data_IF_695341262727
#
_entry.id   IF_695341262727
#
_cell.length_a   1.000
_cell.length_b   1.000
_cell.length_c   1.000
_cell.angle_alpha   90.00
_cell.angle_beta   90.00
_cell.angle_gamma   90.00
#
_symmetry.space_group_name_H-M   'P 1'
#
loop_
_entity.id
_entity.type
_entity.pdbx_description
1 polymer ?
#
# COMPACT_ATOMS: atom_id res chain seq x y z
N UNK A 1 23.25 35.75 -12.36
CA UNK A 1 22.64 35.46 -13.73
C UNK A 1 22.57 34.07 -13.83
N UNK A 2 22.85 33.31 -13.44
CA UNK A 2 22.49 31.87 -13.91
C UNK A 2 21.40 31.52 -13.54
N UNK A 3 21.30 31.65 -12.34
CA UNK A 3 19.78 31.29 -11.34
C UNK A 3 18.67 32.11 -11.95
N UNK A 4 18.38 32.95 -12.50
CA UNK A 4 16.72 33.54 -13.49
C UNK A 4 16.93 32.70 -14.49
N UNK A 5 17.96 32.47 -15.42
CA UNK A 5 17.94 31.80 -16.58
C UNK A 5 16.76 30.22 -16.58
N UNK A 6 17.15 29.43 -15.09
CA UNK A 6 16.53 28.33 -14.92
C UNK A 6 15.31 28.33 -14.49
N UNK A 7 14.72 29.35 -13.69
CA UNK A 7 13.44 30.18 -13.30
C UNK A 7 12.58 30.11 -14.61
N UNK A 8 13.07 30.53 -15.59
CA UNK A 8 12.49 30.90 -16.69
C UNK A 8 12.41 30.14 -17.84
N UNK A 9 12.88 28.57 -17.86
CA UNK A 9 13.00 27.06 -18.36
C UNK A 9 12.42 26.43 -17.62
N UNK A 10 12.06 26.93 -16.65
CA UNK A 10 10.90 25.85 -15.79
C UNK A 10 9.54 26.34 -15.62
N UNK A 11 8.97 27.80 -15.96
CA UNK A 11 8.21 28.62 -16.38
C UNK A 11 7.85 27.99 -17.92
N UNK A 12 9.02 28.02 -18.97
CA UNK A 12 8.57 27.36 -19.93
C UNK A 12 7.86 26.32 -20.20
N UNK A 13 7.72 25.47 -19.12
CA UNK A 13 7.71 23.86 -18.94
C UNK A 13 6.63 23.16 -18.54
N UNK A 14 5.69 24.52 -18.07
CA UNK A 14 4.59 23.57 -16.69
C UNK A 14 3.41 24.62 -16.82
N UNK A 15 2.73 25.53 -18.39
CA UNK A 15 1.38 26.06 -18.29
C UNK A 15 0.66 25.33 -18.88
N UNK A 16 0.88 23.89 -18.95
CA UNK A 16 -0.37 22.65 -19.89
C UNK A 16 -1.55 22.44 -18.59
N UNK A 17 -2.53 22.86 -19.00
CA UNK A 17 -3.60 22.46 -18.43
C UNK A 17 -3.57 20.35 -18.74
N UNK A 18 -3.26 19.62 -17.81
CA UNK A 18 -2.86 18.38 -17.58
C UNK A 18 -3.88 17.30 -18.56
N UNK A 19 -4.16 16.09 -18.87
CA UNK A 19 -5.02 15.38 -18.95
C UNK A 19 -4.91 13.44 -18.01
N UNK A 20 -5.52 13.53 -17.01
CA UNK A 20 -5.44 12.68 -16.05
C UNK A 20 -6.80 11.41 -16.16
N UNK A 21 -6.26 10.41 -16.11
CA UNK A 21 -7.55 9.50 -15.90
C UNK A 21 -7.84 8.45 -14.71
N UNK A 22 -8.56 8.30 -14.38
CA UNK A 22 -8.70 7.50 -13.10
C UNK A 22 -9.57 6.42 -13.59
N UNK A 23 -9.18 5.56 -13.66
CA UNK A 23 -9.85 3.70 -13.38
C UNK A 23 -10.70 3.82 -11.99
N UNK A 24 -12.25 4.25 -12.10
CA UNK A 24 -12.97 3.31 -11.09
C UNK A 24 -14.35 3.21 -11.42
N UNK A 25 -14.82 2.80 -10.82
CA UNK A 25 -16.53 2.54 -11.08
C UNK A 25 -17.18 3.85 -11.15
N UNK A 26 -18.03 4.54 -12.11
CA UNK A 26 -18.52 5.72 -12.58
C UNK A 26 -19.42 5.82 -11.63
N UNK A 27 -20.87 4.54 -10.92
CA UNK A 27 -21.58 5.09 -10.12
C UNK A 27 -21.52 4.83 -8.50
N UNK A 28 -19.85 4.55 -7.94
CA UNK A 28 -19.34 4.53 -6.84
C UNK A 28 -18.89 6.01 -7.05
N UNK A 29 -18.39 6.80 -8.17
CA UNK A 29 -18.07 8.30 -7.91
C UNK A 29 -19.07 9.58 -7.65
N UNK A 30 -19.74 8.92 -9.05
CA UNK A 30 -21.34 10.14 -9.03
C UNK A 30 -22.20 9.37 -9.11
N UNK A 31 -22.93 9.12 -8.17
CA UNK A 31 -24.33 8.67 -7.69
C UNK A 31 -25.23 8.39 -9.26
N UNK A 32 -26.14 7.51 -9.20
CA UNK A 32 -26.87 7.76 -10.60
C UNK A 32 -28.26 8.93 -10.47
N UNK A 33 -28.24 9.75 -9.31
CA UNK A 33 -29.13 10.51 -8.91
C UNK A 33 -28.87 12.17 -9.62
N UNK A 34 -26.96 11.73 -9.57
CA UNK A 34 -26.28 13.12 -10.08
C UNK A 34 -25.99 12.75 -11.58
N UNK A 35 -26.07 11.98 -12.19
CA UNK A 35 -26.32 11.66 -13.52
C UNK A 35 -28.00 11.91 -14.35
N UNK A 36 -28.53 12.06 -13.57
CA UNK A 36 -30.02 12.61 -13.69
C UNK A 36 -29.74 13.66 -14.39
N UNK A 37 -30.14 14.45 -15.70
CA UNK A 37 -30.00 14.75 -16.29
C UNK A 37 -28.75 15.75 -16.11
N UNK A 38 -27.69 15.35 -16.10
CA UNK A 38 -26.73 16.68 -15.78
C UNK A 38 -25.49 15.54 -16.34
N UNK A 39 -25.81 14.58 -17.07
CA UNK A 39 -24.80 13.41 -17.95
C UNK A 39 -25.54 13.69 -19.78
N UNK A 40 -24.61 13.70 -20.74
CA UNK A 40 -24.32 13.64 -22.23
C UNK A 40 -23.61 12.48 -22.96
N UNK A 41 -24.24 12.14 -23.77
CA UNK A 41 -23.39 11.36 -24.96
C UNK A 41 -22.72 12.55 -25.79
N UNK A 42 -21.17 12.00 -25.89
CA UNK A 42 -20.60 12.67 -26.73
C UNK A 42 -20.37 12.25 -28.16
N UNK A 43 -20.74 12.84 -29.41
CA UNK A 43 -20.70 12.19 -30.30
C UNK A 43 -18.83 12.17 -30.85
N UNK A 44 -18.31 13.04 -29.96
CA UNK A 44 -16.98 12.97 -30.83
C UNK A 44 -15.98 13.52 -29.31
N UNK A 45 -14.94 13.31 -29.41
CA UNK A 45 -14.03 13.77 -27.80
C UNK A 45 -13.95 14.62 -27.99
N UNK A 46 -14.18 15.34 -26.68
CA UNK A 46 -13.80 17.27 -26.49
C UNK A 46 -12.48 17.72 -27.28
N UNK A 47 -11.50 16.73 -27.02
CA UNK A 47 -10.11 17.35 -27.99
C UNK A 47 -9.63 15.84 -28.03
N UNK A 48 -8.24 15.80 -29.28
CA UNK A 48 -7.69 15.09 -29.64
C UNK A 48 -6.80 14.91 -27.99
N UNK A 49 -7.04 13.36 -27.63
CA UNK A 49 -6.24 13.16 -26.34
C UNK A 49 -6.10 11.09 -26.71
N UNK A 50 -5.14 10.96 -26.02
CA UNK A 50 -4.57 9.17 -26.13
C UNK A 50 -5.57 8.61 -25.13
N UNK A 51 -5.66 9.06 -24.30
CA UNK A 51 -7.26 8.61 -23.92
C UNK A 51 -8.23 7.78 -24.85
N UNK A 52 -9.06 8.49 -25.85
CA UNK A 52 -9.85 8.25 -26.69
C UNK A 52 -9.76 7.86 -27.97
N UNK A 53 -10.01 6.78 -28.05
CA UNK A 53 -10.44 5.84 -29.27
C UNK A 53 -11.38 6.44 -30.38
N UNK A 54 -11.18 5.94 -31.41
CA UNK A 54 -12.21 5.90 -32.44
C UNK A 54 -13.24 5.51 -32.36
N UNK A 55 -14.55 6.01 -31.85
CA UNK A 55 -15.81 4.70 -31.72
C UNK A 55 -15.50 4.45 -30.64
N UNK A 56 -15.19 5.21 -29.65
CA UNK A 56 -15.43 4.84 -28.13
C UNK A 56 -16.71 5.71 -27.54
N UNK A 57 -17.27 5.08 -26.76
CA UNK A 57 -18.98 5.73 -26.20
C UNK A 57 -18.18 6.55 -25.02
N UNK A 58 -18.58 8.02 -25.26
CA UNK A 58 -17.87 9.05 -24.24
C UNK A 58 -19.01 9.70 -23.83
N UNK A 59 -18.87 9.70 -22.57
CA UNK A 59 -20.38 10.46 -21.44
C UNK A 59 -19.45 11.57 -21.04
N UNK A 60 -19.87 13.20 -21.50
CA UNK A 60 -19.45 14.21 -20.29
C UNK A 60 -20.53 14.26 -19.33
N UNK A 61 -19.23 14.32 -18.23
CA UNK A 61 -19.97 13.91 -16.83
C UNK A 61 -20.11 15.01 -16.09
N UNK A 62 -19.01 16.06 -16.08
CA UNK A 62 -18.63 17.07 -15.54
C UNK A 62 -20.05 18.23 -14.82
N UNK A 63 -20.71 18.24 -15.32
CA UNK A 63 -22.44 18.82 -14.47
C UNK A 63 -22.36 17.97 -13.35
N UNK A 64 -22.87 16.39 -13.60
CA UNK A 64 -22.80 15.68 -12.86
C UNK A 64 -21.80 15.52 -11.88
N UNK A 65 -20.48 15.58 -11.96
CA UNK A 65 -19.39 16.06 -10.81
C UNK A 65 -19.80 16.73 -9.87
N UNK A 66 -19.72 18.19 -10.59
CA UNK A 66 -20.41 19.08 -9.56
C UNK A 66 -21.30 19.45 -8.91
N UNK A 67 -22.23 18.21 -8.96
CA UNK A 67 -23.46 18.16 -7.82
C UNK A 67 -22.76 17.50 -6.74
N UNK A 68 -21.88 16.26 -7.14
CA UNK A 68 -21.33 15.57 -5.68
C UNK A 68 -19.88 15.92 -4.78
N UNK A 69 -19.93 16.79 -5.42
CA UNK A 69 -18.66 17.39 -5.04
C UNK A 69 -18.48 18.56 -3.87
N UNK A 70 -19.87 19.04 -3.41
CA UNK A 70 -19.90 19.93 -2.10
C UNK A 70 -19.98 18.80 -1.12
N UNK A 71 -20.57 17.46 -1.46
CA UNK A 71 -20.48 16.50 -0.40
C UNK A 71 -19.29 15.68 -0.26
N UNK A 72 -18.28 15.44 -0.76
CA UNK A 72 -17.09 14.81 -0.56
C UNK A 72 -16.05 14.75 0.85
N UNK A 73 -16.76 15.54 1.71
CA UNK A 73 -16.12 15.98 2.80
C UNK A 73 -17.16 16.18 3.98
N UNK A 74 -18.35 15.51 3.77
CA UNK A 74 -18.93 15.59 4.96
C UNK A 74 -18.96 14.35 6.05
N UNK A 75 -18.25 14.33 6.85
CA UNK A 75 -17.94 13.77 8.07
C UNK A 75 -18.69 13.57 8.94
N UNK A 76 -20.68 13.86 8.44
CA UNK A 76 -21.64 13.66 9.28
C UNK A 76 -21.76 11.91 9.45
N UNK A 77 -21.53 11.92 10.43
CA UNK A 77 -21.96 10.51 11.38
C UNK A 77 -23.61 10.55 11.25
N UNK A 78 -24.52 11.79 10.77
CA UNK A 78 -25.82 11.36 10.64
C UNK A 78 -25.70 11.84 9.16
N UNK A 79 -26.48 10.82 8.42
CA UNK A 79 -27.09 11.05 6.82
C UNK A 79 -28.13 12.19 7.03
N UNK A 80 -29.11 12.58 8.01
CA UNK A 80 -30.16 13.65 8.07
C UNK A 80 -29.61 15.19 8.42
N UNK A 81 -28.31 15.05 9.10
CA UNK A 81 -27.94 16.85 9.33
C UNK A 81 -27.95 17.35 8.42
N UNK A 82 -28.76 18.60 8.30
CA UNK A 82 -28.61 19.67 7.50
C UNK A 82 -27.28 20.14 7.21
N UNK A 83 -26.63 19.72 6.19
CA UNK A 83 -25.42 19.77 5.84
C UNK A 83 -25.40 21.76 5.40
N UNK A 84 -23.83 21.85 6.21
CA UNK A 84 -23.23 23.60 5.79
C UNK A 84 -23.58 23.11 4.65
N UNK A 85 -24.14 24.64 4.02
CA UNK A 85 -23.93 24.98 2.55
C UNK A 85 -22.35 24.91 2.04
N UNK A 86 -21.98 24.12 1.57
CA UNK A 86 -20.49 24.00 1.05
C UNK A 86 -20.50 24.61 -0.48
N UNK A 87 -21.13 25.83 -0.29
CA UNK A 87 -21.26 26.27 -1.92
C UNK A 87 -19.77 26.39 -2.62
N UNK A 88 -18.85 26.30 -2.40
CA UNK A 88 -17.63 26.62 -2.79
C UNK A 88 -16.71 25.70 -3.53
N UNK A 89 -16.88 24.37 -3.62
CA UNK A 89 -16.32 23.48 -4.51
C UNK A 89 -17.46 23.02 -5.65
N UNK A 90 -16.57 23.71 -6.81
CA UNK A 90 -16.71 23.43 -8.35
C UNK A 90 -15.78 22.97 -9.36
N UNK A 91 -15.55 21.96 -9.87
CA UNK A 91 -14.37 22.11 -10.60
C UNK A 91 -14.53 22.79 -12.02
N UNK A 92 -13.66 23.60 -11.99
CA UNK A 92 -13.39 24.56 -13.23
C UNK A 92 -12.36 24.38 -14.11
N UNK A 93 -11.83 22.86 -14.29
CA UNK A 93 -11.55 22.54 -15.37
C UNK A 93 -12.12 22.55 -16.08
N UNK A 94 -11.46 21.87 -17.59
CA UNK A 94 -12.03 22.47 -18.90
C UNK A 94 -13.49 21.13 -19.13
N UNK A 95 -12.74 19.91 -19.02
CA UNK A 95 -13.68 19.09 -19.31
C UNK A 95 -13.42 17.60 -18.13
N UNK A 96 -14.35 16.84 -18.12
CA UNK A 96 -14.79 15.65 -17.60
C UNK A 96 -15.36 14.48 -18.05
N UNK A 97 -14.47 13.78 -19.09
CA UNK A 97 -15.36 12.58 -19.59
C UNK A 97 -15.47 10.99 -19.19
N UNK A 98 -16.56 10.78 -19.40
CA UNK A 98 -16.44 9.05 -18.62
C UNK A 98 -16.21 8.47 -20.03
N UNK A 99 -15.56 7.54 -20.16
CA UNK A 99 -15.03 6.73 -21.15
C UNK A 99 -15.82 5.06 -21.09
N UNK A 100 -16.47 4.59 -21.78
CA UNK A 100 -16.82 2.99 -21.36
C UNK A 100 -16.44 2.24 -21.74
N UNK A 101 -15.27 2.19 -22.60
CA UNK A 101 -14.31 1.53 -23.02
C UNK A 101 -13.11 0.80 -22.08
N UNK A 102 -12.81 1.98 -21.71
CA UNK A 102 -11.58 1.83 -20.92
C UNK A 102 -12.03 1.98 -19.35
N UNK A 103 -12.99 2.11 -18.64
CA UNK A 103 -13.55 2.12 -17.55
C UNK A 103 -12.70 3.33 -16.64
N UNK A 104 -12.53 4.58 -17.35
CA UNK A 104 -11.81 5.36 -17.07
C UNK A 104 -12.61 7.12 -17.10
N UNK A 105 -12.71 7.57 -16.19
CA UNK A 105 -13.05 9.09 -15.68
C UNK A 105 -11.64 9.70 -16.20
N UNK A 106 -12.28 10.28 -17.17
CA UNK A 106 -10.63 11.44 -17.76
C UNK A 106 -11.04 12.57 -17.55
N UNK A 107 -10.26 14.02 -17.31
CA UNK A 107 -10.44 15.24 -16.86
C UNK A 107 -9.79 15.71 -17.11
N UNK A 108 -9.69 17.11 -18.09
CA UNK A 108 -8.83 17.82 -18.29
C UNK A 108 -8.48 19.60 -17.30
N UNK A 109 -7.52 19.78 -17.41
CA UNK A 109 -7.38 21.08 -15.78
C UNK A 109 -5.92 21.23 -15.21
N UNK A 110 -5.85 22.36 -14.74
CA UNK A 110 -5.04 22.57 -13.49
C UNK A 110 -4.68 21.12 -12.46
N UNK A 111 -3.87 20.49 -11.89
CA UNK A 111 -3.25 19.98 -10.60
C UNK A 111 -4.32 20.16 -9.57
N UNK A 112 -5.14 21.39 -9.52
CA UNK A 112 -5.54 22.05 -8.22
C UNK A 112 -7.07 21.67 -8.32
N UNK A 113 -7.46 21.46 -9.97
CA UNK A 113 -8.73 20.94 -9.89
C UNK A 113 -8.97 19.73 -10.18
N UNK A 114 -7.95 19.03 -10.71
CA UNK A 114 -7.74 17.67 -11.11
C UNK A 114 -7.64 16.67 -9.30
N UNK A 115 -6.92 17.48 -8.53
CA UNK A 115 -6.72 17.33 -7.18
C UNK A 115 -8.03 16.74 -6.35
N UNK A 116 -9.42 18.14 -6.73
CA UNK A 116 -10.82 17.90 -6.49
C UNK A 116 -11.19 16.41 -6.73
N UNK A 117 -11.39 15.84 -7.47
CA UNK A 117 -11.26 14.52 -8.96
C UNK A 117 -10.40 13.25 -7.42
N UNK A 118 -9.38 13.11 -7.38
CA UNK A 118 -8.46 12.67 -6.55
C UNK A 118 -8.64 12.63 -5.71
N UNK A 119 -9.46 13.53 -4.90
CA UNK A 119 -9.56 13.13 -3.33
C UNK A 119 -11.02 12.29 -3.13
N UNK A 120 -11.74 12.35 -4.70
CA UNK A 120 -12.83 11.50 -4.31
C UNK A 120 -12.54 10.19 -4.49
N UNK A 121 -11.81 9.73 -5.71
CA UNK A 121 -11.04 8.20 -6.04
C UNK A 121 -10.73 7.75 -5.09
N UNK A 122 -9.72 8.53 -4.05
CA UNK A 122 -8.99 7.70 -3.40
C UNK A 122 -9.29 7.79 -1.77
N UNK A 123 -10.56 8.28 -1.50
CA UNK A 123 -11.39 8.42 -0.62
C UNK A 123 -10.51 7.25 0.67
N UNK A 124 -11.01 7.27 1.38
CA UNK A 124 -10.82 5.97 2.78
C UNK A 124 -11.80 5.64 2.80
N UNK A 125 -12.98 5.89 2.36
CA UNK A 125 -14.09 5.22 2.20
C UNK A 125 -14.66 4.41 0.86
N UNK A 126 -13.94 4.32 -0.23
CA UNK A 126 -14.48 3.53 -1.44
C UNK A 126 -14.13 2.11 -1.10
N UNK A 127 -15.38 1.41 -1.31
CA UNK A 127 -15.82 -0.07 -0.83
C UNK A 127 -14.39 -0.65 -2.04
N UNK A 128 -13.42 -1.48 -1.25
CA UNK A 128 -12.52 -2.14 -1.94
C UNK A 128 -12.76 -4.25 -1.53
N UNK A 129 -12.17 -4.40 -2.27
CA UNK A 129 -11.56 -6.23 -2.19
C UNK A 129 -10.53 -6.37 -1.82
N UNK A 130 -10.13 -7.65 -1.36
CA UNK A 130 -8.66 -8.01 -1.32
C UNK A 130 -8.58 -8.97 -2.07
N UNK A 131 -7.64 -9.57 -3.27
CA UNK A 131 -7.75 -10.69 -3.85
C UNK A 131 -6.44 -10.72 -3.50
N UNK A 132 -6.98 -12.03 -2.68
CA UNK A 132 -4.94 -12.74 -1.89
C UNK A 132 -4.93 -14.15 -3.29
N UNK A 133 -3.86 -14.25 -3.28
CA UNK A 133 -3.51 -15.23 -4.33
C UNK A 133 -2.71 -16.03 -3.40
N UNK A 134 -2.74 -17.05 -3.36
CA UNK A 134 -1.56 -18.55 -2.67
C UNK A 134 -0.83 -18.91 -3.58
N UNK A 135 0.35 -19.23 -3.37
CA UNK A 135 1.18 -19.96 -4.61
C UNK A 135 1.80 -20.83 -3.61
N UNK A 136 1.28 -22.58 -4.21
CA UNK A 136 2.41 -23.20 -3.68
C UNK A 136 3.31 -24.04 -5.29
N UNK A 137 4.37 -23.78 -4.59
CA UNK A 137 5.77 -24.56 -5.51
C UNK A 137 6.41 -26.08 -5.27
N UNK A 138 6.07 -26.80 -5.47
CA UNK A 138 6.53 -28.17 -5.05
C UNK A 138 8.05 -28.33 -5.82
N UNK A 139 8.61 -29.11 -5.27
CA UNK A 139 9.70 -29.42 -5.83
C UNK A 139 10.32 -29.91 -7.63
N UNK A 140 8.86 -30.29 -8.12
CA UNK A 140 8.93 -30.86 -9.55
C UNK A 140 8.32 -30.05 -10.33
N UNK A 141 7.80 -28.68 -9.52
CA UNK A 141 7.01 -27.64 -10.68
C UNK A 141 7.58 -26.69 -10.59
N UNK A 142 7.94 -25.70 -11.96
CA UNK A 142 8.48 -24.69 -11.92
C UNK A 142 7.61 -23.49 -12.05
N UNK A 143 6.58 -23.53 -11.92
CA UNK A 143 5.34 -22.69 -12.00
C UNK A 143 4.52 -22.69 -10.76
N UNK A 144 4.55 -23.67 -10.00
CA UNK A 144 3.75 -23.93 -8.60
C UNK A 144 2.16 -23.75 -9.17
N UNK A 145 1.21 -23.78 -8.30
CA UNK A 145 -0.42 -24.54 -8.20
C UNK A 145 -0.89 -22.95 -7.30
N UNK A 146 -1.65 -22.33 -8.14
CA UNK A 146 -1.90 -20.73 -7.88
C UNK A 146 -3.72 -20.87 -7.35
N UNK A 147 -4.20 -20.53 -6.33
CA UNK A 147 -5.16 -20.21 -5.71
C UNK A 147 -5.62 -18.66 -5.31
N UNK A 148 -6.69 -18.49 -6.09
CA UNK A 148 -7.25 -16.88 -5.59
C UNK A 148 -8.62 -16.70 -4.66
N UNK A 149 -8.70 -16.10 -3.75
CA UNK A 149 -9.63 -15.63 -3.39
C UNK A 149 -9.73 -14.14 -2.69
N UNK A 150 -11.27 -13.82 -3.12
CA UNK A 150 -11.81 -12.63 -3.07
C UNK A 150 -12.45 -12.04 -2.38
N UNK A 151 -11.77 -11.56 -1.23
CA UNK A 151 -12.66 -11.10 0.29
C UNK A 151 -12.60 -9.78 0.23
N UNK A 152 -13.87 -9.49 1.40
CA UNK A 152 -13.93 -8.04 1.95
C UNK A 152 -13.01 -7.58 2.56
N UNK A 153 -12.16 -6.30 2.80
CA UNK A 153 -11.69 -6.42 3.90
C UNK A 153 -12.29 -6.30 5.36
N UNK A 154 -11.78 -7.01 6.13
CA UNK A 154 -11.95 -7.24 7.73
C UNK A 154 -13.29 -8.86 7.48
N UNK A 155 -13.56 -9.14 6.40
CA UNK A 155 -14.17 -10.30 6.27
C UNK A 155 -13.19 -11.81 6.22
N UNK A 156 -13.74 -12.56 6.44
CA UNK A 156 -13.26 -14.29 6.53
C UNK A 156 -13.90 -14.80 5.01
N UNK A 157 -12.82 -15.48 4.18
CA UNK A 157 -13.14 -16.32 3.14
C UNK A 157 -12.66 -17.55 3.07
N UNK A 158 -13.70 -18.04 2.74
CA UNK A 158 -12.79 -20.08 2.47
C UNK A 158 -13.32 -20.18 1.15
N UNK A 159 -12.36 -21.08 0.83
CA UNK A 159 -11.98 -21.49 -0.78
C UNK A 159 -11.48 -22.83 -0.57
N UNK A 160 -12.43 -23.59 -1.15
CA UNK A 160 -12.24 -25.34 -1.23
C UNK A 160 -12.34 -25.46 -2.84
N UNK A 161 -11.01 -26.00 -3.56
CA UNK A 161 -10.88 -26.71 -4.54
C UNK A 161 -10.26 -28.02 -4.19
N UNK A 162 -10.84 -29.18 -4.74
CA UNK A 162 -10.31 -30.40 -4.75
C UNK A 162 -10.13 -30.91 -3.35
N UNK A 163 -8.89 -31.43 -2.93
CA UNK A 163 -8.51 -31.37 -1.50
C UNK A 163 -7.62 -30.13 -1.04
N UNK A 164 -7.91 -29.29 -2.07
CA UNK A 164 -6.74 -28.21 -0.94
C UNK A 164 -7.45 -26.66 -0.11
N UNK A 165 -7.60 -26.59 0.51
CA UNK A 165 -8.55 -25.46 1.31
C UNK A 165 -7.71 -24.13 1.81
N UNK A 166 -8.44 -23.10 1.38
CA UNK A 166 -7.42 -21.79 1.92
C UNK A 166 -8.64 -21.22 2.53
N UNK A 167 -8.63 -20.51 3.77
CA UNK A 167 -9.27 -19.48 4.62
C UNK A 167 -8.21 -18.88 4.98
N UNK A 168 -9.01 -17.07 4.25
CA UNK A 168 -8.32 -16.06 4.83
C UNK A 168 -8.90 -14.91 4.91
N UNK A 169 -8.49 -14.30 6.34
CA UNK A 169 -8.87 -12.96 6.92
C UNK A 169 -8.11 -12.25 6.56
N UNK A 170 -8.31 -11.10 5.69
CA UNK A 170 -7.11 -9.75 5.25
C UNK A 170 -8.03 -8.62 5.53
N UNK A 171 -7.19 -7.96 6.14
CA UNK A 171 -7.76 -6.60 6.56
C UNK A 171 -7.14 -5.05 6.03
N UNK A 172 -7.43 -4.72 5.04
CA UNK A 172 -6.31 -3.88 4.29
C UNK A 172 -5.91 -2.38 5.15
N UNK A 173 -4.94 -1.87 5.16
CA UNK A 173 -3.87 -0.86 5.86
C UNK A 173 -3.76 0.08 5.00
N UNK A 174 -5.08 0.96 4.34
CA UNK A 174 -4.78 1.82 3.16
C UNK A 174 -3.78 3.01 3.08
N UNK A 175 -3.54 3.12 4.56
CA UNK A 175 -2.86 4.49 4.73
C UNK A 175 -1.07 4.21 4.70
N UNK A 176 -0.91 2.86 4.25
CA UNK A 176 0.24 2.33 4.17
C UNK A 176 0.58 1.63 3.27
N UNK A 177 -0.07 0.95 2.34
CA UNK A 177 0.25 0.32 1.62
C UNK A 177 0.21 -1.24 1.91
N UNK A 178 -0.48 -1.38 3.06
CA UNK A 178 -0.52 -3.15 3.29
C UNK A 178 -1.20 -3.81 3.59
N UNK A 179 -1.12 -5.07 3.63
CA UNK A 179 -2.71 -6.18 3.60
C UNK A 179 -2.08 -6.76 5.40
N UNK A 180 -3.33 -6.79 6.13
CA UNK A 180 -2.62 -7.80 7.18
C UNK A 180 -3.54 -8.86 6.94
N UNK A 181 -2.94 -9.88 7.01
CA UNK A 181 -3.15 -11.54 6.62
C UNK A 181 -3.42 -11.96 7.00
N UNK A 182 -4.71 -12.96 7.96
CA UNK A 182 -4.42 -14.46 8.41
C UNK A 182 -4.75 -15.34 7.45
N UNK A 183 -4.07 -16.78 7.47
CA UNK A 183 -4.20 -17.39 6.42
C UNK A 183 -4.33 -18.68 7.37
N UNK A 184 -5.26 -19.76 6.50
CA UNK A 184 -4.64 -20.94 6.66
C UNK A 184 -5.17 -21.79 5.63
N UNK A 185 -3.77 -22.17 5.19
CA UNK A 185 -3.74 -23.22 3.71
C UNK A 185 -3.43 -24.61 4.20
N UNK A 186 -4.36 -25.81 3.75
CA UNK A 186 -4.45 -26.96 3.29
C UNK A 186 -3.79 -27.62 1.87
N UNK A 187 -2.45 -28.14 1.81
CA UNK A 187 -2.73 -28.66 0.19
C UNK A 187 -2.21 -30.35 0.12
N UNK A 188 -2.67 -31.04 -0.24
CA UNK A 188 -2.06 -32.46 -0.35
C UNK A 188 -0.61 -31.96 -0.90
N UNK A 189 0.15 -33.18 -0.24
CA UNK A 189 1.63 -33.55 -1.24
C UNK A 189 1.27 -34.45 -2.01
N UNK A 190 0.68 -35.81 -1.05
CA UNK A 190 0.82 -36.48 -2.04
C UNK A 190 -1.17 -36.90 -1.64
N UNK A 191 -1.04 -39.06 -1.72
CA UNK A 191 -2.24 -39.24 -1.63
C UNK A 191 -2.49 -39.44 0.08
N UNK A 192 -1.58 -39.44 1.03
CA UNK A 192 -1.35 -39.84 1.70
C UNK A 192 -1.05 -38.28 3.65
N UNK A 193 -0.22 -37.37 2.39
CA UNK A 193 0.49 -36.57 3.13
C UNK A 193 -0.29 -34.74 2.69
N UNK A 194 -0.55 -34.09 3.86
CA UNK A 194 -1.25 -32.93 3.61
C UNK A 194 -0.46 -32.09 4.44
N UNK A 195 0.19 -31.10 3.38
CA UNK A 195 0.79 -29.79 4.27
C UNK A 195 -0.09 -29.14 4.29
N UNK A 196 0.01 -28.03 5.95
CA UNK A 196 -1.03 -27.06 6.84
C UNK A 196 0.02 -26.08 7.16
N UNK A 197 -0.64 -24.79 7.08
CA UNK A 197 0.43 -23.63 7.24
C UNK A 197 -0.98 -22.66 7.54
N UNK A 198 -0.33 -22.25 8.96
CA UNK A 198 -1.45 -21.33 9.47
C UNK A 198 -0.48 -20.04 10.29
N UNK A 199 -1.32 -19.16 10.24
CA UNK A 199 -0.50 -17.50 10.77
C UNK A 199 -0.83 -16.67 10.26
N UNK A 200 -0.68 -15.50 11.13
CA UNK A 200 -0.84 -14.01 10.63
C UNK A 200 0.66 -13.14 10.34
N UNK A 201 0.42 -12.43 8.91
CA UNK A 201 1.51 -11.82 8.21
C UNK A 201 0.93 -10.41 8.01
N UNK A 202 2.06 -9.20 7.73
CA UNK A 202 1.31 -7.98 6.97
C UNK A 202 2.16 -7.97 5.55
N UNK A 203 1.63 -8.23 4.14
CA UNK A 203 2.11 -8.16 2.83
C UNK A 203 2.09 -6.54 2.63
N UNK A 204 3.10 -6.65 1.84
CA UNK A 204 3.19 -5.40 0.85
C UNK A 204 1.96 -5.15 -0.22
N UNK A 205 1.15 -4.43 0.08
CA UNK A 205 -0.10 -4.97 -1.75
C UNK A 205 0.34 -5.42 -2.79
N UNK A 206 0.00 -5.94 -3.36
CA UNK A 206 0.77 -6.09 -5.08
C UNK A 206 1.97 -6.89 -5.24
N UNK A 207 2.85 -7.34 -3.99
CA UNK A 207 3.93 -8.36 -4.02
C UNK A 207 3.90 -9.10 -3.58
N UNK A 208 4.44 -10.44 -4.35
CA UNK A 208 4.17 -11.72 -3.96
C UNK A 208 5.36 -11.92 -2.95
N UNK A 209 5.06 -12.89 -1.47
CA UNK A 209 5.59 -12.76 -0.44
C UNK A 209 5.94 -14.11 0.15
N UNK A 210 7.14 -14.31 0.35
CA UNK A 210 7.41 -16.00 1.22
C UNK A 210 6.69 -16.15 2.68
N UNK A 211 5.97 -17.15 2.53
CA UNK A 211 4.94 -16.90 3.78
C UNK A 211 5.75 -18.13 4.60
N UNK A 212 6.19 -19.43 3.67
CA UNK A 212 7.27 -20.40 4.42
C UNK A 212 7.85 -21.12 3.36
N UNK A 213 8.65 -21.98 3.71
CA UNK A 213 9.19 -22.99 2.80
C UNK A 213 10.01 -24.06 3.97
N UNK A 214 9.89 -25.35 3.23
CA UNK A 214 9.95 -26.72 4.00
C UNK A 214 11.38 -26.97 2.75
N UNK A 215 12.66 -27.33 3.08
CA UNK A 215 13.75 -28.36 2.39
C UNK A 215 14.02 -29.42 3.45
N UNK A 216 14.01 -30.90 2.77
CA UNK A 216 14.49 -31.84 3.07
C UNK A 216 15.82 -32.32 2.79
N UNK A 217 15.87 -33.90 3.07
CA UNK A 217 17.57 -34.16 3.65
C UNK A 217 18.06 -34.09 2.44
N UNK A 218 17.18 -34.18 1.24
CA UNK A 218 17.30 -34.17 -0.56
C UNK A 218 17.97 -33.12 -1.37
N UNK A 219 17.41 -31.87 -0.71
CA UNK A 219 17.87 -30.60 -1.03
C UNK A 219 16.20 -30.55 -1.94
N UNK A 220 14.92 -31.25 -1.89
CA UNK A 220 13.78 -30.96 -2.18
C UNK A 220 13.14 -29.56 -1.27
N UNK A 221 12.92 -28.78 -2.26
CA UNK A 221 12.58 -27.55 -1.43
C UNK A 221 10.56 -27.43 -2.15
N UNK A 222 9.82 -26.94 -1.03
CA UNK A 222 8.62 -26.48 -1.02
C UNK A 222 8.54 -25.17 -0.41
N UNK A 223 7.90 -24.51 -1.18
CA UNK A 223 7.05 -23.14 -0.90
C UNK A 223 6.36 -22.23 -1.29
N UNK A 224 5.63 -21.66 0.00
CA UNK A 224 4.46 -20.83 0.20
C UNK A 224 4.71 -19.72 -0.06
N UNK A 225 4.13 -19.02 -0.93
CA UNK A 225 3.99 -17.30 -1.40
C UNK A 225 2.94 -16.76 -1.09
N UNK A 226 2.31 -15.47 -0.80
CA UNK A 226 1.05 -15.00 -0.72
C UNK A 226 1.16 -13.78 -1.48
N UNK A 227 0.23 -13.28 -2.10
CA UNK A 227 0.18 -11.96 -2.74
C UNK A 227 -1.14 -11.50 -2.20
N UNK A 228 -1.47 -10.28 -1.48
CA UNK A 228 -2.53 -9.71 -1.12
C UNK A 228 -2.79 -8.15 -1.87
N UNK A 229 -3.59 -8.10 -2.82
CA UNK A 229 -3.87 -7.02 -3.64
C UNK A 229 -5.35 -6.15 -3.22
N UNK A 230 -5.43 -5.11 -2.95
CA UNK A 230 -6.18 -4.39 -2.61
C UNK A 230 -6.90 -4.11 -4.09
N UNK A 231 -8.10 -4.21 -4.92
CA UNK A 231 -8.96 -4.30 -5.39
C UNK A 231 -10.25 -3.02 -5.79
N UNK A 232 -10.28 -2.54 -6.55
CA UNK A 232 -11.78 -2.14 -6.75
C UNK A 232 -12.79 -3.09 -6.73
N UNK A 233 -14.16 -2.82 -6.65
CA UNK A 233 -15.01 -3.45 -7.11
C UNK A 233 -15.25 -4.20 -8.40
N UNK A 234 -14.99 -3.31 -9.11
CA UNK A 234 -14.59 -3.80 -10.54
C UNK A 234 -13.41 -4.81 -11.06
N UNK A 235 -12.40 -4.77 -9.55
CA UNK A 235 -11.84 -6.00 -9.71
C UNK A 235 -10.49 -5.07 -10.21
N UNK A 236 -9.94 -3.62 -10.51
CA UNK A 236 -8.59 -3.63 -10.48
C UNK A 236 -7.83 -2.69 -9.44
N UNK A 237 -6.54 -3.18 -9.81
CA UNK A 237 -5.78 -2.88 -8.19
C UNK A 237 -5.46 -1.26 -8.15
N UNK A 238 -5.48 -1.60 -6.62
CA UNK A 238 -5.70 0.46 -6.42
C UNK A 238 -4.11 1.40 -7.19
N UNK A 239 -3.25 0.15 -7.72
CA UNK A 239 -2.02 0.41 -8.26
C UNK A 239 -2.48 1.51 -9.46
N UNK A 240 -3.13 0.96 -10.10
CA UNK A 240 -3.29 0.91 -11.65
C UNK A 240 -4.97 2.04 -11.79
N UNK A 241 -4.98 2.71 -10.72
CA UNK A 241 -6.40 3.81 -10.77
C UNK A 241 -5.82 4.42 -11.12
N UNK A 242 -4.45 5.46 -11.39
CA UNK A 242 -4.24 7.02 -11.70
C UNK A 242 -3.38 6.93 -13.12
N UNK A 243 -3.68 7.59 -14.20
CA UNK A 243 -3.17 7.75 -15.03
C UNK A 243 -2.62 8.81 -15.74
N UNK A 244 -2.02 9.92 -16.77
CA UNK A 244 -2.05 10.65 -17.17
C UNK A 244 -1.07 11.25 -18.78
N UNK A 245 -1.41 11.62 -19.44
CA UNK A 245 -0.97 11.57 -20.84
C UNK A 245 0.27 12.17 -20.65
N UNK A 246 0.96 11.58 -21.17
CA UNK A 246 2.11 13.06 -21.25
C UNK A 246 2.61 12.26 -22.95
N UNK A 247 3.61 13.69 -24.28
CA UNK A 247 3.30 13.60 -25.18
C UNK A 247 2.92 12.83 -26.14
N UNK A 248 1.52 12.74 -26.05
CA UNK A 248 0.93 12.10 -26.77
C UNK A 248 0.29 10.37 -26.47
N UNK A 249 0.90 10.09 -25.04
CA UNK A 249 0.60 8.62 -24.75
C UNK A 249 -0.02 8.55 -23.22
N UNK A 250 -0.52 7.94 -23.01
CA UNK A 250 -1.04 7.50 -21.71
C UNK A 250 -0.38 6.78 -20.80
N UNK A 251 0.33 7.07 -19.32
CA UNK A 251 1.34 6.33 -18.94
C UNK A 251 0.49 6.41 -17.37
N UNK A 252 0.95 5.22 -16.57
CA UNK A 252 0.37 4.85 -15.44
C UNK A 252 1.31 6.02 -14.72
N UNK A 253 0.35 6.94 -13.74
CA UNK A 253 0.99 7.62 -12.50
C UNK A 253 1.21 6.20 -11.29
N UNK A 254 2.05 5.96 -11.03
CA UNK A 254 2.12 4.86 -10.03
C UNK A 254 2.17 5.92 -8.55
N UNK A 255 1.52 5.69 -7.52
CA UNK A 255 1.80 6.10 -6.46
C UNK A 255 3.37 5.95 -5.79
N UNK A 256 3.61 4.84 -6.33
CA UNK A 256 4.93 4.06 -5.77
C UNK A 256 6.31 3.51 -6.85
N UNK A 257 5.97 4.03 -8.34
CA UNK A 257 6.70 3.26 -8.82
C UNK A 257 7.43 3.59 -10.17
N UNK A 258 8.29 5.15 -10.07
CA UNK A 258 8.97 5.15 -10.75
C UNK A 258 10.38 6.27 -9.95
N UNK A 259 10.46 5.77 -8.40
CA UNK A 259 10.68 6.42 -7.73
C UNK A 259 12.51 6.07 -7.52
N UNK A 260 12.72 5.40 -8.30
CA UNK A 260 14.25 4.83 -7.65
C UNK A 260 15.23 5.69 -9.07
N UNK A 261 14.97 6.32 -9.73
CA UNK A 261 15.11 7.09 -10.79
C UNK A 261 14.75 8.96 -10.11
N UNK A 262 13.30 8.83 -9.27
CA UNK A 262 13.37 10.25 -8.68
C UNK A 262 13.70 9.99 -6.93
N UNK A 263 15.40 9.43 -6.92
CA UNK A 263 16.04 9.89 -5.86
C UNK A 263 16.09 11.67 -5.29
N UNK A 264 15.89 11.77 -4.12
CA UNK A 264 15.97 13.16 -3.65
C UNK A 264 16.21 14.06 -5.15
N UNK A 265 15.48 14.73 -5.80
CA UNK A 265 15.70 16.19 -6.28
C UNK A 265 15.21 17.29 -5.24
N UNK A 266 16.11 16.94 -4.11
CA UNK A 266 16.08 18.32 -3.03
C UNK A 266 16.54 19.36 -4.12
N UNK A 267 15.73 20.21 -4.22
CA UNK A 267 15.69 21.78 -5.26
C UNK A 267 15.74 22.88 -4.12
N UNK A 268 17.29 22.73 -4.67
CA UNK A 268 17.67 24.44 -3.46
C UNK A 268 16.79 25.42 -4.27
N UNK A 269 16.00 26.02 -3.43
CA UNK A 269 15.46 27.47 -4.38
C UNK A 269 16.08 28.45 -3.43
N UNK A 270 15.86 30.09 -3.86
CA UNK A 270 16.58 31.05 -3.24
C UNK A 270 16.09 31.38 -1.58
N UNK A 271 17.13 31.91 -1.13
CA UNK A 271 16.87 32.42 0.36
C UNK A 271 17.19 31.18 1.16
N UNK A 272 17.77 30.10 0.48
CA UNK A 272 17.83 28.76 1.89
C UNK A 272 17.22 28.09 1.86
N UNK A 273 15.96 27.87 0.66
CA UNK A 273 14.69 27.59 0.84
C UNK A 273 15.10 25.74 0.15
N UNK A 274 14.58 24.77 0.72
CA UNK A 274 14.37 23.49 -0.22
C UNK A 274 13.65 23.09 -0.59
N UNK A 275 13.21 22.43 -2.00
CA UNK A 275 11.56 21.72 -2.33
C UNK A 275 12.33 20.05 -2.02
N UNK A 276 11.49 19.64 -0.56
CA UNK A 276 11.38 18.34 -0.82
C UNK A 276 9.83 17.35 -0.79
N UNK A 277 10.08 16.27 -1.52
CA UNK A 277 9.58 15.60 -1.33
C UNK A 277 9.46 14.09 -0.57
N UNK A 278 7.95 13.68 0.03
CA UNK A 278 8.27 12.88 1.31
C UNK A 278 7.19 11.97 0.88
N UNK A 279 7.60 10.85 0.93
CA UNK A 279 6.37 9.84 1.07
C UNK A 279 6.01 9.67 2.36
N UNK A 280 4.52 9.26 2.85
CA UNK A 280 3.98 9.72 3.75
C UNK A 280 2.92 9.08 4.01
N UNK A 281 2.25 8.38 4.92
CA UNK A 281 0.85 7.85 4.44
C UNK A 281 -0.36 8.54 4.62
N UNK A 282 -1.20 8.29 3.99
CA UNK A 282 -2.16 8.90 3.28
C UNK A 282 -3.18 9.38 4.40
N UNK A 283 -2.91 8.95 5.11
CA UNK A 283 -3.59 9.87 6.76
C UNK A 283 -3.05 10.25 7.61
N UNK A 284 -1.63 10.59 7.05
CA UNK A 284 -0.67 11.47 7.81
C UNK A 284 -0.91 12.45 8.82
N UNK A 285 -1.45 13.41 8.19
CA UNK A 285 -2.13 14.83 8.88
C UNK A 285 -3.55 14.93 9.86
N UNK A 286 -4.07 13.14 10.03
CA UNK A 286 -4.76 12.79 10.07
C UNK A 286 -4.72 12.47 11.80
N UNK A 287 -3.49 11.80 11.94
CA UNK A 287 -2.77 11.25 12.86
C UNK A 287 -1.44 11.56 13.85
N UNK A 288 -1.29 13.07 13.12
CA UNK A 288 -0.02 13.80 13.81
C UNK A 288 -1.11 14.12 15.27
N UNK A 289 0.02 14.02 16.54
CA UNK A 289 -0.50 14.10 17.52
C UNK A 289 -1.03 15.45 18.26
N UNK A 290 -0.67 16.38 18.02
CA UNK A 290 -0.49 17.90 17.82
C UNK A 290 -1.53 18.94 16.55
N UNK A 291 -2.46 19.44 16.69
CA UNK A 291 -2.99 20.17 15.80
C UNK A 291 -4.45 19.71 15.80
N UNK A 292 -5.21 19.55 15.96
CA UNK A 292 -6.63 18.84 16.00
C UNK A 292 -7.35 18.87 16.76
N UNK A 293 -7.97 20.20 17.53
CA UNK A 293 -9.02 20.09 18.34
C UNK A 293 -10.16 19.11 17.98
N UNK A 294 -11.09 18.30 18.74
CA UNK A 294 -12.28 18.02 18.21
C UNK A 294 -13.15 18.56 16.97
N UNK A 295 -12.78 19.66 17.57
CA UNK A 295 -13.18 20.83 16.68
C UNK A 295 -12.61 21.18 15.66
N UNK A 296 -11.63 20.74 14.80
CA UNK A 296 -10.41 20.75 14.13
C UNK A 296 -10.89 19.94 13.16
N UNK A 297 -10.87 18.69 13.88
CA UNK A 297 -11.21 17.60 13.00
C UNK A 297 -12.52 17.61 12.05
N UNK A 298 -13.57 18.30 12.08
CA UNK A 298 -14.28 19.06 11.05
C UNK A 298 -14.38 19.72 9.86
N UNK A 299 -13.33 20.70 9.75
CA UNK A 299 -12.63 21.60 9.09
C UNK A 299 -12.21 20.95 7.59
N UNK A 300 -13.15 21.04 6.84
CA UNK A 300 -12.23 20.68 5.00
C UNK A 300 -10.91 21.49 4.94
N UNK A 301 -9.63 20.53 4.94
CA UNK A 301 -8.57 20.76 4.53
C UNK A 301 -8.73 22.00 3.32
N UNK A 302 -7.97 23.00 3.77
CA UNK A 302 -8.18 23.93 2.38
C UNK A 302 -7.14 23.16 1.26
N UNK A 303 -7.16 23.34 0.08
CA UNK A 303 -6.41 23.29 -0.98
C UNK A 303 -4.99 24.58 -0.82
N UNK A 304 -4.17 23.98 -1.10
CA UNK A 304 -2.77 24.75 -1.09
C UNK A 304 -2.77 25.67 -2.03
N UNK A 305 -3.29 27.13 -2.21
CA UNK A 305 -2.58 28.21 -3.36
C UNK A 305 -1.61 28.00 -3.63
N UNK A 306 -1.30 27.53 -4.96
CA UNK A 306 0.61 27.49 -5.43
C UNK A 306 0.55 28.96 -6.22
N UNK A 307 1.89 30.21 -5.17
CA UNK A 307 2.10 31.23 -6.42
C UNK A 307 3.00 30.91 -7.81
N UNK A 308 2.29 31.70 -8.76
CA UNK A 308 3.16 31.56 -9.87
C UNK A 308 4.37 30.94 -10.20
N UNK A 309 5.33 31.12 -8.73
CA UNK A 309 6.67 31.31 -9.13
C UNK A 309 6.74 29.68 -8.58
N UNK A 310 5.98 29.42 -8.30
CA UNK A 310 6.35 27.77 -7.66
C UNK A 310 5.22 26.75 -8.75
N UNK A 311 4.43 27.27 -9.67
CA UNK A 311 3.50 26.22 -10.27
C UNK A 311 4.64 25.04 -11.15
N UNK A 312 3.92 24.10 -11.14
CA UNK A 312 4.65 23.29 -11.95
C UNK A 312 5.89 22.47 -11.12
N UNK A 313 6.04 23.17 -10.02
CA UNK A 313 6.73 22.22 -9.20
C UNK A 313 6.22 20.77 -8.61
N UNK A 314 5.13 20.53 -8.77
CA UNK A 314 4.66 19.35 -7.92
C UNK A 314 3.97 19.96 -6.46
N UNK A 315 4.15 21.40 -6.09
CA UNK A 315 3.59 21.59 -5.13
C UNK A 315 1.65 21.65 -5.46
N UNK A 316 0.73 21.43 -4.61
CA UNK A 316 -0.31 21.17 -4.39
C UNK A 316 -0.77 20.71 -3.71
N UNK A 317 -2.43 19.74 -4.07
CA UNK A 317 -2.97 19.10 -3.20
C UNK A 317 -3.79 19.98 -2.08
N UNK A 318 -3.67 19.65 -0.61
CA UNK A 318 -4.62 20.41 0.22
C UNK A 318 -3.33 21.26 1.48
N UNK A 319 -3.59 21.60 1.79
CA UNK A 319 -2.84 23.08 2.38
C UNK A 319 -2.21 22.19 4.35
N UNK A 320 -1.09 21.32 3.91
CA UNK A 320 -0.57 20.67 5.60
C UNK A 320 0.46 21.92 6.30
N UNK A 321 0.70 23.26 5.71
CA UNK A 321 1.57 23.79 6.70
C UNK A 321 0.89 23.91 8.14
N UNK A 322 -0.62 24.39 7.97
CA UNK A 322 -1.00 24.62 9.46
C UNK A 322 -0.82 23.15 10.53
N UNK A 323 -1.20 21.96 9.88
CA UNK A 323 -1.23 21.35 10.58
C UNK A 323 0.28 20.94 11.40
N UNK A 324 1.49 20.85 10.25
CA UNK A 324 2.90 20.41 10.68
C UNK A 324 3.14 21.67 11.11
N UNK A 325 2.38 22.73 11.36
CA UNK A 325 3.05 23.97 12.37
C UNK A 325 2.59 23.53 13.74
N UNK A 326 1.34 22.96 14.30
CA UNK A 326 1.28 22.57 15.30
C UNK A 326 2.13 21.85 15.96
N UNK A 327 2.84 20.78 15.00
CA UNK A 327 3.61 20.00 15.55
C UNK A 327 5.26 20.70 15.65
N UNK A 328 5.67 21.58 15.18
CA UNK A 328 6.80 22.31 15.75
C UNK A 328 7.14 22.74 13.96
N UNK A 329 6.66 22.96 12.87
CA UNK A 329 7.74 22.91 11.96
C UNK A 329 7.17 24.48 11.85
N UNK A 330 8.48 25.18 11.35
CA UNK A 330 8.00 27.18 11.27
C UNK A 330 8.14 27.13 10.18
N UNK A 331 6.89 27.95 9.45
CA UNK A 331 6.60 28.20 7.84
C UNK A 331 7.05 29.94 7.90
N UNK A 332 8.14 29.99 8.65
CA UNK A 332 8.59 31.78 8.26
C UNK A 332 9.21 32.41 7.47
N UNK A 333 9.30 31.48 5.81
CA UNK A 333 9.29 32.63 4.90
C UNK A 333 7.59 32.50 3.88
N UNK A 334 7.94 33.31 3.47
CA UNK A 334 7.03 34.13 2.49
C UNK A 334 6.49 32.78 1.43
N UNK A 335 7.83 32.29 0.92
CA UNK A 335 7.59 31.10 0.34
C UNK A 335 7.62 29.98 0.75
N UNK A 336 7.69 29.66 1.90
CA UNK A 336 7.75 28.03 2.85
C UNK A 336 6.15 27.81 3.11
N UNK A 337 5.80 26.56 2.58
CA UNK A 337 4.58 25.91 2.27
C UNK A 337 5.22 24.71 2.42
N UNK A 338 3.55 23.51 2.45
CA UNK A 338 3.30 22.33 2.31
C UNK A 338 2.32 21.98 1.93
N UNK A 339 2.42 21.03 0.78
CA UNK A 339 1.13 20.67 0.26
C UNK A 339 1.37 19.01 0.19
N UNK A 340 -0.07 18.52 0.37
CA UNK A 340 -0.04 16.80 0.52
C UNK A 340 -1.22 16.65 -0.33
N UNK A 341 -0.74 15.43 -1.29
CA UNK A 341 -1.35 14.42 -1.75
C UNK A 341 -1.63 13.24 -0.90
N UNK A 342 -2.81 13.23 -0.70
CA UNK A 342 -3.42 11.49 -0.36
C UNK A 342 -3.44 11.10 -1.65
N UNK A 343 -3.34 11.22 -2.65
CA UNK A 343 -3.18 10.60 -3.68
C UNK A 343 -1.99 9.32 -3.84
N UNK A 344 -0.75 10.16 -3.72
CA UNK A 344 0.24 9.64 -4.06
C UNK A 344 0.92 9.77 -2.74
N UNK A 345 0.07 9.53 -1.62
CA UNK A 345 0.86 9.16 -0.15
C UNK A 345 1.88 10.27 0.02
N UNK A 346 1.98 11.17 -0.72
CA UNK A 346 3.19 12.30 -0.68
C UNK A 346 2.81 13.59 0.04
N UNK A 347 3.75 14.06 0.84
CA UNK A 347 3.80 15.21 1.53
C UNK A 347 4.99 15.89 0.30
N UNK A 348 4.89 17.10 -0.26
CA UNK A 348 5.38 17.93 -1.05
C UNK A 348 5.59 19.64 -0.13
N UNK A 349 7.19 19.54 0.22
CA UNK A 349 7.31 20.86 1.14
C UNK A 349 8.36 21.62 0.34
N UNK A 350 8.26 23.13 0.58
CA UNK A 350 9.28 23.92 0.24
C UNK A 350 9.65 24.70 1.61
N UNK A 351 10.77 24.36 2.36
CA UNK A 351 10.96 24.96 3.75
C UNK A 351 12.70 25.27 3.95
N UNK A 352 12.99 25.59 5.28
CA UNK A 352 14.46 25.90 5.46
C UNK A 352 15.14 24.16 5.82
N UNK A 353 15.96 23.75 5.76
CA UNK A 353 16.43 22.46 6.01
C UNK A 353 16.45 22.06 7.31
N UNK A 354 16.58 22.87 8.03
CA UNK A 354 16.24 22.43 9.83
C UNK A 354 14.92 21.78 9.86
N UNK A 355 14.19 22.55 9.62
CA UNK A 355 12.80 22.44 9.34
C UNK A 355 12.04 21.03 8.48
N UNK A 356 13.21 20.68 7.77
CA UNK A 356 13.07 19.45 6.66
C UNK A 356 13.29 18.01 7.69
N UNK A 357 14.78 18.55 8.20
CA UNK A 357 14.91 17.31 9.83
C UNK A 357 14.44 16.98 10.53
N UNK A 358 13.20 17.89 10.86
CA UNK A 358 12.25 17.81 11.89
C UNK A 358 10.87 17.25 11.55
N UNK A 359 10.59 17.61 10.16
CA UNK A 359 9.60 16.33 9.53
C UNK A 359 10.18 15.02 9.38
N UNK A 360 11.34 14.97 8.50
CA UNK A 360 11.82 13.08 9.17
C UNK A 360 12.03 12.53 10.50
N UNK A 361 12.06 13.27 11.17
CA UNK A 361 12.01 12.90 12.16
C UNK A 361 10.49 12.35 12.79
N UNK A 362 9.59 13.27 12.52
CA UNK A 362 8.05 13.32 12.49
C UNK A 362 7.46 12.02 11.76
N UNK A 363 8.33 11.74 11.02
CA UNK A 363 7.79 10.62 9.71
C UNK A 363 8.64 8.80 10.47
N UNK A 364 9.67 9.40 10.78
CA UNK A 364 10.39 8.12 11.55
C UNK A 364 9.96 7.88 12.92
N UNK A 365 9.05 8.75 14.04
CA UNK A 365 9.24 8.33 15.12
C UNK A 365 7.96 7.22 15.31
N UNK A 366 7.89 6.67 14.43
CA UNK A 366 7.06 5.17 14.92
C UNK A 366 5.33 5.64 14.95
N UNK A 367 5.07 6.17 14.59
CA UNK A 367 3.06 6.94 14.88
C UNK A 367 3.00 5.88 13.40
N UNK A 368 4.00 5.77 12.93
CA UNK A 368 3.70 4.98 11.78
C UNK A 368 3.61 4.36 11.07
N UNK A 369 5.26 3.46 11.24
CA UNK A 369 5.77 2.00 11.19
C UNK A 369 4.94 0.80 10.98
N UNK A 370 5.25 0.33 10.04
CA UNK A 370 5.00 -1.08 9.40
C UNK A 370 4.59 -1.99 10.83
N UNK A 371 3.44 -2.85 11.22
CA UNK A 371 3.52 -3.56 12.62
C UNK A 371 4.65 -4.83 11.71
N UNK A 372 5.87 -4.83 12.13
CA UNK A 372 6.88 -5.54 12.34
C UNK A 372 7.04 -7.43 12.47
N UNK A 373 7.37 -7.82 11.16
CA UNK A 373 7.35 -9.56 11.26
C UNK A 373 8.72 -9.92 11.61
N UNK A 374 8.48 -11.03 12.02
CA UNK A 374 9.49 -12.36 11.91
C UNK A 374 9.55 -13.10 11.05
N UNK A 375 10.61 -13.09 10.15
CA UNK A 375 11.29 -14.47 9.63
C UNK A 375 12.07 -14.92 10.10
N UNK A 376 11.24 -16.25 10.57
CA UNK A 376 12.57 -17.48 11.48
C UNK A 376 12.69 -18.51 10.32
N UNK A 377 14.20 -18.76 10.32
CA UNK A 377 14.71 -20.06 9.78
C UNK A 377 15.50 -20.88 10.83
N UNK A 378 15.00 -22.02 10.74
CA UNK A 378 15.79 -23.32 11.22
C UNK A 378 16.27 -24.01 10.37
N UNK A 379 17.76 -24.33 10.73
CA UNK A 379 18.44 -25.22 10.10
C UNK A 379 19.06 -26.24 10.68
N UNK A 380 18.71 -27.44 9.88
CA UNK A 380 19.64 -28.84 10.74
C UNK A 380 20.51 -29.57 9.27
N UNK A 381 21.42 -29.77 9.99
CA UNK A 381 22.36 -30.90 8.92
C UNK A 381 21.70 -31.67 8.28
N UNK A 382 20.69 -31.64 7.09
CA UNK A 382 20.19 -32.28 6.59
C UNK A 382 19.21 -31.43 5.88
N UNK A 383 18.50 -30.53 6.09
CA UNK A 383 17.62 -29.47 5.78
C UNK A 383 17.12 -28.30 6.73
N UNK A 384 15.61 -27.88 5.86
CA UNK A 384 15.61 -26.14 6.45
C UNK A 384 14.22 -25.97 6.63
N UNK A 385 13.72 -24.89 6.89
CA UNK A 385 12.67 -24.64 7.45
C UNK A 385 12.45 -23.05 7.48
N UNK A 386 11.61 -22.35 7.07
CA UNK A 386 11.47 -21.33 6.99
C UNK A 386 9.75 -20.71 7.20
N UNK A 387 9.42 -19.63 8.28
CA UNK A 387 8.42 -19.32 8.50
C UNK A 387 8.12 -17.82 8.99
N UNK A 388 7.25 -17.00 8.54
CA UNK A 388 6.76 -15.86 8.39
C UNK A 388 5.78 -15.49 9.51
N UNK A 389 6.14 -14.88 10.47
CA UNK A 389 5.49 -14.50 11.92
C UNK A 389 4.73 -13.08 12.01
N UNK A 390 3.41 -12.87 12.37
CA UNK A 390 3.69 -11.68 13.05
C UNK A 390 3.74 -11.86 14.28
N UNK A 391 4.68 -10.73 15.08
CA UNK A 391 4.60 -10.00 16.38
C UNK A 391 3.56 -10.75 17.50
N UNK A 392 3.71 -11.55 18.14
CA UNK A 392 3.04 -11.64 19.32
C UNK A 392 1.69 -13.15 19.03
N UNK A 393 1.89 -13.86 17.51
CA UNK A 393 0.73 -14.13 16.82
C UNK A 393 1.48 -15.76 16.86
N UNK A 394 0.77 -16.72 16.94
CA UNK A 394 1.57 -18.02 16.59
C UNK A 394 1.50 -18.35 15.08
N UNK A 395 2.67 -18.62 14.24
CA UNK A 395 2.13 -19.34 13.24
C UNK A 395 3.20 -20.77 13.07
N UNK A 396 2.13 -21.58 12.37
CA UNK A 396 3.00 -23.11 12.06
C UNK A 396 3.12 -23.48 10.28
N UNK A 397 3.79 -23.99 10.46
CA UNK A 397 4.08 -25.11 9.09
C UNK A 397 4.19 -26.73 9.12
N UNK A 398 3.07 -27.41 9.22
CA UNK A 398 2.99 -28.79 9.34
C UNK A 398 2.44 -29.71 8.53
N UNK A 399 3.18 -30.66 8.39
CA UNK A 399 3.19 -32.07 7.73
C UNK A 399 2.49 -33.34 8.49
N UNK A 400 1.44 -33.57 8.12
CA UNK A 400 0.70 -34.75 8.97
C UNK A 400 0.62 -35.70 7.65
N UNK A 401 0.71 -37.34 8.09
CA UNK A 401 0.32 -37.91 7.51
C UNK A 401 -0.60 -38.90 8.18
N UNK A 402 -2.06 -38.76 7.40
CA UNK A 402 -2.94 -39.47 7.59
C UNK A 402 -3.49 -38.30 8.91
N UNK A 403 -3.58 -38.93 10.01
CA UNK A 403 -3.63 -37.96 11.22
C UNK A 403 -2.37 -37.94 11.99
N UNK A 404 -1.65 -38.63 11.81
CA UNK A 404 -0.58 -38.32 12.52
C UNK A 404 0.45 -37.04 12.19
N UNK A 405 1.16 -35.93 13.09
CA UNK A 405 1.63 -35.21 12.83
C UNK A 405 3.16 -35.38 12.53
N UNK A 406 3.80 -35.70 11.12
CA UNK A 406 4.63 -36.33 10.84
C UNK A 406 6.29 -35.42 10.94
N UNK A 407 6.32 -34.23 10.24
CA UNK A 407 6.70 -32.73 10.39
C UNK A 407 6.38 -31.70 10.97
N UNK A 408 6.90 -30.36 11.23
CA UNK A 408 6.63 -29.15 11.00
C UNK A 408 7.27 -28.15 11.72
N UNK A 409 7.25 -27.19 11.93
CA UNK A 409 7.20 -26.25 12.76
C UNK A 409 6.64 -25.49 13.21
N UNK A 410 6.52 -24.76 14.57
CA UNK A 410 5.42 -23.99 15.40
C UNK A 410 6.50 -22.55 15.26
N UNK A 411 6.39 -21.17 15.15
CA UNK A 411 6.83 -20.27 15.75
C UNK A 411 5.89 -18.92 16.32
N UNK A 412 6.38 -18.85 17.74
CA UNK A 412 5.75 -17.70 18.30
C UNK A 412 7.03 -16.54 18.31
N UNK A 413 7.26 -15.72 17.70
CA UNK A 413 7.95 -14.49 18.14
C UNK A 413 7.26 -13.07 18.32
N UNK A 414 8.08 -12.39 19.39
CA UNK A 414 8.06 -11.16 20.13
C UNK A 414 8.85 -10.45 19.81
N UNK A 415 8.57 -9.20 19.04
CA UNK A 415 9.64 -8.13 19.10
C UNK A 415 10.07 -7.19 20.46
N UNK A 416 11.10 -7.08 20.80
CA UNK A 416 11.28 -6.04 21.77
C UNK A 416 10.95 -4.42 21.34
N UNK A 417 11.51 -3.86 22.58
CA UNK A 417 11.45 -2.74 22.54
C UNK A 417 12.45 -1.92 21.53
N UNK A 418 13.41 -2.65 21.44
CA UNK A 418 14.53 -2.48 19.91
C UNK A 418 13.72 -3.30 19.21
N UNK A 419 13.97 -2.70 17.97
CA UNK A 419 12.79 -3.59 16.96
C UNK A 419 14.23 -4.60 15.80
N UNK A 420 15.41 -4.93 16.94
CA UNK A 420 16.50 -5.88 16.19
C UNK A 420 16.39 -7.01 17.19
N UNK A 421 15.89 -6.91 18.09
CA UNK A 421 15.67 -8.21 19.66
C UNK A 421 15.00 -9.19 19.27
N UNK A 422 14.25 -10.28 19.36
CA UNK A 422 13.24 -10.76 19.19
C UNK A 422 13.40 -11.66 20.40
N UNK A 423 12.58 -12.24 21.08
CA UNK A 423 12.54 -13.00 21.82
C UNK A 423 11.25 -14.08 20.92
N UNK A 424 11.77 -15.64 20.81
CA UNK A 424 11.40 -16.68 19.91
C UNK A 424 11.08 -17.71 20.94
N UNK A 425 9.75 -18.17 20.58
CA UNK A 425 9.78 -19.74 20.91
C UNK A 425 8.81 -20.63 19.95
N UNK A 426 10.12 -21.73 20.06
CA UNK A 426 9.66 -22.86 19.14
C UNK A 426 9.34 -24.12 19.09
N UNK A 427 9.02 -24.74 18.49
CA UNK A 427 8.65 -26.06 18.01
C UNK A 427 8.96 -26.96 16.80
N UNK A 428 9.77 -27.20 16.94
CA UNK A 428 10.54 -27.91 15.64
C UNK A 428 10.48 -29.70 15.44
N UNK A 429 9.65 -30.27 14.47
CA UNK A 429 9.48 -31.68 14.59
C UNK A 429 9.73 -31.80 12.89
N UNK A 430 11.35 -32.09 13.05
CA UNK A 430 11.96 -32.70 11.64
C UNK A 430 11.46 -33.90 10.98
N UNK A 431 11.60 -34.58 11.73
CA UNK A 431 10.70 -35.62 11.40
C UNK A 431 10.44 -36.93 12.36
N UNK A 432 9.51 -37.64 12.30
CA UNK A 432 8.35 -38.03 13.33
C UNK A 432 8.81 -39.07 14.34
N UNK A 433 8.63 -38.70 15.43
CA UNK A 433 9.29 -39.00 16.81
C UNK A 433 10.74 -37.93 17.22
N UNK A 434 10.82 -36.53 16.41
CA UNK A 434 11.75 -35.97 17.07
C UNK A 434 11.23 -34.34 16.81
N UNK A 435 11.60 -34.19 18.59
CA UNK A 435 11.18 -32.59 18.40
C UNK A 435 12.01 -31.76 19.18
N UNK A 436 12.52 -30.89 18.89
CA UNK A 436 13.01 -29.41 19.62
C UNK A 436 11.97 -28.43 19.74
N UNK A 437 11.78 -28.80 21.13
CA UNK A 437 11.11 -27.34 21.70
C UNK A 437 11.92 -26.26 22.87
N UNK A 438 11.60 -24.91 22.63
CA UNK A 438 12.65 -24.06 23.87
C UNK A 438 12.06 -22.69 23.21
N UNK A 439 12.61 -21.45 23.96
CA UNK A 439 12.38 -20.27 24.25
C UNK A 439 13.74 -19.55 23.65
N UNK A 440 14.27 -18.96 23.23
CA UNK A 440 15.70 -17.66 22.70
C UNK A 440 15.52 -16.46 22.90
N UNK A 441 16.48 -15.58 22.84
CA UNK A 441 16.33 -14.17 22.13
C UNK A 441 17.57 -14.28 21.54
N UNK A 442 16.82 -13.78 20.11
CA UNK A 442 18.14 -13.52 18.69
C UNK A 442 18.11 -11.96 18.95
N UNK A 443 19.25 -11.86 18.35
CA UNK A 443 19.69 -10.43 17.60
C UNK A 443 19.32 -10.66 16.08
N UNK A 444 18.73 -9.62 15.31
CA UNK A 444 18.02 -9.75 13.54
C UNK A 444 19.14 -10.29 13.14
N UNK A 445 18.63 -10.91 12.41
CA UNK A 445 20.32 -12.02 11.26
C UNK A 445 21.15 -12.30 12.42
N UNK A 446 21.21 -12.57 13.40
CA UNK A 446 22.21 -13.62 13.79
C UNK A 446 21.57 -14.90 14.24
N UNK A 447 22.22 -16.19 13.93
CA UNK A 447 22.40 -17.45 14.17
C UNK A 447 22.40 -17.51 15.86
N UNK A 448 21.54 -19.10 15.57
CA UNK A 448 21.83 -18.93 17.59
C UNK A 448 21.64 -20.54 17.65
N UNK A 449 22.76 -21.05 18.37
CA UNK A 449 22.68 -22.80 18.35
C UNK A 449 21.56 -23.00 19.35
N UNK A 450 20.60 -24.30 18.52
CA UNK A 450 19.90 -24.32 19.50
C UNK A 450 20.06 -25.99 20.11
N UNK A 451 20.78 -26.55 19.84
CA UNK A 451 21.77 -28.03 20.34
C UNK A 451 21.85 -29.36 19.22
N UNK A 452 21.84 -30.17 19.73
CA UNK A 452 22.30 -31.54 18.87
C UNK A 452 21.59 -32.46 19.60
N UNK A 453 21.30 -33.76 19.15
CA UNK A 453 20.61 -35.01 19.24
C UNK A 453 20.67 -35.87 17.96
N UNK A 454 21.04 -37.00 18.74
CA UNK A 454 20.92 -37.96 17.79
C UNK A 454 19.20 -38.67 17.34
N UNK A 455 19.36 -38.72 16.20
CA UNK A 455 18.04 -39.40 15.69
C UNK A 455 18.33 -40.29 14.45
N UNK A 456 17.99 -41.89 14.90
CA UNK A 456 17.85 -42.46 14.04
C UNK A 456 19.64 -43.39 13.82
N UNK A 457 20.03 -42.95 14.76
CA UNK A 457 21.95 -43.03 14.87
C UNK A 457 22.68 -41.93 14.43
N UNK A 458 21.89 -40.91 13.79
CA UNK A 458 22.75 -39.46 13.04
C UNK A 458 22.94 -38.59 13.94
N UNK A 459 23.73 -38.11 13.97
CA UNK A 459 24.00 -36.63 14.63
C UNK A 459 23.43 -35.57 14.11
N UNK A 460 22.49 -34.62 14.48
CA UNK A 460 21.78 -33.59 13.98
C UNK A 460 21.72 -32.32 15.39
N UNK A 461 22.27 -31.44 14.27
CA UNK A 461 22.46 -30.13 15.16
C UNK A 461 21.04 -28.86 14.37
N UNK A 462 20.73 -28.59 15.11
CA UNK A 462 19.67 -27.42 15.14
C UNK A 462 20.07 -25.43 15.06
N UNK A 463 20.15 -25.02 14.60
CA UNK A 463 20.14 -23.58 14.60
C UNK A 463 19.04 -22.42 14.10
N UNK A 464 19.22 -21.88 14.95
CA UNK A 464 17.66 -20.62 14.61
C UNK A 464 18.73 -19.39 14.30
N UNK A 465 17.91 -19.09 13.00
CA UNK A 465 18.35 -17.41 12.46
C UNK A 465 16.43 -16.50 12.98
N UNK A 466 16.63 -15.36 12.97
CA UNK A 466 15.25 -14.79 13.01
C UNK A 466 16.01 -13.63 12.44
N UNK A 467 15.19 -12.61 11.85
CA UNK A 467 15.21 -11.08 10.95
C UNK A 467 14.11 -10.93 11.24
N UNK A 468 14.20 -9.52 10.87
CA UNK A 468 13.01 -8.52 11.17
C UNK A 468 12.66 -7.88 10.03
N UNK A 469 11.54 -8.24 9.97
CA UNK A 469 11.33 -7.68 8.15
C UNK A 469 10.40 -6.28 8.45
N UNK A 470 10.41 -5.46 7.97
CA UNK A 470 9.48 -4.41 7.30
C UNK A 470 9.01 -4.78 6.59
N UNK A 471 7.55 -4.04 6.14
CA UNK A 471 6.35 -4.89 5.02
C UNK A 471 7.22 -4.35 3.70
N UNK A 472 8.34 -3.44 3.19
CA UNK A 472 8.83 -3.14 2.11
C UNK A 472 10.13 -3.70 1.63
N UNK A 473 11.06 -4.75 2.84
CA UNK A 473 12.18 -5.54 2.21
C UNK A 473 11.96 -6.88 1.22
N UNK A 474 12.45 -6.61 -0.35
CA UNK A 474 12.50 -7.51 -0.54
C UNK A 474 13.78 -8.18 0.43
N UNK A 475 14.15 -9.41 0.13
CA UNK A 475 15.09 -10.26 0.71
C UNK A 475 16.46 -9.70 -0.28
N UNK A 476 17.38 -8.84 0.36
CA UNK A 476 18.10 -9.40 -0.90
C UNK A 476 18.89 -10.29 -1.00
N UNK A 477 19.29 -10.68 -2.07
CA UNK A 477 19.80 -11.88 -2.10
C UNK A 477 21.45 -12.00 -2.19
#
# INVERSE_FOLDING_TARGET
>A
MRSVLVLWLMAAIAHGAEVVGWRVPLDWLISPWAQEGATRDLTAPPEASAFFEKGDHLVDVKAALNKVLPYQNTSELDPFAPHPESKDRTFEGDWVVWNERSRMLVAKGDWENLGLIEGLVVSKRMPILIRCEVVFKSPSEDTGSSYQLLVRSGEKGLRVVETVSIEVEARSRREFDWVDLRLKFCHPMDERRVLKLEGGVLLASDEPTTLGFWEDESGKRWEIMATATPVTMDGYSLKDLLWMERDGKVEKLHPEGEMAEREAKEVELPDGLVLRRYHVAPGLLEALPFGRTEEEQWRPIKLLEVPDTLRGTGLGGVDAAGILSSNGVRFSHPLAMAGFFRSGSMLVMVNTRADHDLVEKILSSGLFSPPVHLWVELDWNGGGVGIRSRSGERSSLDVFDGEEHSSGIGILGTLGARSEIADVSYELVPAPGSSWKGATTVLAGHEVDLGSQHVDGVAMKVSLKASVLYGQQREKE
#
